data_IF_558122435573
#
_entry.id   IF_558122435573
#
_cell.length_a   1.000
_cell.length_b   1.000
_cell.length_c   1.000
_cell.angle_alpha   90.00
_cell.angle_beta   90.00
_cell.angle_gamma   90.00
#
_symmetry.space_group_name_H-M   'P 1'
#
loop_
_entity.id
_entity.type
_entity.pdbx_description
1 polymer ?
#
# COMPACT_ATOMS: atom_id res chain seq x y z
N UNK A 1 -10.93 41.80 17.87
CA UNK A 1 -10.58 40.48 18.39
C UNK A 1 -11.21 39.42 16.83
N UNK A 2 -10.99 38.51 16.53
CA UNK A 2 -11.14 37.50 15.67
C UNK A 2 -12.71 37.82 15.48
N UNK A 3 -13.38 37.47 16.76
CA UNK A 3 -14.36 37.50 17.28
C UNK A 3 -15.42 39.01 16.89
N UNK A 4 -14.99 39.96 17.15
CA UNK A 4 -15.62 41.69 16.65
C UNK A 4 -15.62 41.08 14.98
N UNK A 5 -14.34 40.72 14.24
CA UNK A 5 -14.64 40.27 12.60
C UNK A 5 -16.21 39.23 12.52
N UNK A 6 -16.23 38.73 12.91
CA UNK A 6 -17.11 37.29 13.13
C UNK A 6 -18.52 38.00 13.06
N UNK A 7 -18.95 38.75 14.60
CA UNK A 7 -19.79 39.49 14.72
C UNK A 7 -20.37 40.64 13.68
N UNK A 8 -19.65 41.57 13.08
CA UNK A 8 -19.98 42.07 11.85
C UNK A 8 -20.17 41.58 11.02
N UNK A 9 -19.42 40.37 10.66
CA UNK A 9 -19.66 39.90 9.43
C UNK A 9 -20.64 38.40 9.42
N UNK A 10 -21.29 38.14 10.36
CA UNK A 10 -22.30 37.43 10.70
C UNK A 10 -22.28 36.18 9.90
N UNK A 11 -21.05 35.47 9.97
CA UNK A 11 -20.56 34.22 9.60
C UNK A 11 -20.40 33.59 10.75
N UNK A 12 -20.03 31.74 10.77
CA UNK A 12 -20.08 30.83 11.90
C UNK A 12 -18.34 31.57 11.92
N UNK A 13 -17.52 30.66 13.21
CA UNK A 13 -16.17 30.54 13.95
C UNK A 13 -15.48 29.96 12.76
N UNK A 14 -16.15 28.49 12.45
CA UNK A 14 -15.60 27.64 11.46
C UNK A 14 -15.38 28.28 10.03
N UNK A 15 -17.03 28.75 9.54
CA UNK A 15 -16.80 29.64 8.22
C UNK A 15 -15.03 30.70 8.14
N UNK A 16 -15.32 31.56 9.68
CA UNK A 16 -13.65 32.29 9.30
C UNK A 16 -12.71 31.61 9.19
N UNK A 17 -12.87 30.42 10.02
CA UNK A 17 -11.46 29.97 10.26
C UNK A 17 -11.34 29.32 8.89
N UNK A 18 -12.27 29.17 7.94
CA UNK A 18 -12.10 28.58 6.97
C UNK A 18 -11.55 29.11 5.73
N UNK A 19 -12.21 30.42 5.96
CA UNK A 19 -12.09 31.25 4.63
C UNK A 19 -10.96 31.78 5.14
N UNK A 20 -10.25 32.14 6.36
CA UNK A 20 -9.40 32.92 6.68
C UNK A 20 -7.81 31.67 6.28
N UNK A 21 -7.74 30.45 6.48
CA UNK A 21 -7.29 29.36 6.20
C UNK A 21 -7.18 29.32 4.00
N UNK A 22 -8.00 29.72 3.30
CA UNK A 22 -7.85 29.72 2.56
C UNK A 22 -7.31 30.84 1.57
N UNK A 23 -7.79 32.05 3.08
CA UNK A 23 -6.99 33.29 1.77
C UNK A 23 -5.27 33.10 2.24
N UNK A 24 -4.77 31.99 3.21
CA UNK A 24 -3.45 32.01 3.38
C UNK A 24 -2.63 32.64 2.03
N UNK A 25 -1.62 33.26 1.66
CA UNK A 25 -1.24 33.24 0.09
C UNK A 25 -0.11 32.05 0.14
N UNK A 26 0.07 31.63 -0.78
CA UNK A 26 0.96 30.53 -1.54
C UNK A 26 2.20 30.79 -1.31
N UNK A 27 3.08 29.85 -0.46
CA UNK A 27 4.36 30.28 -0.16
C UNK A 27 5.59 29.43 -1.33
N UNK A 28 6.59 30.11 -1.78
CA UNK A 28 7.38 29.35 -2.93
C UNK A 28 8.18 28.59 -1.87
N UNK A 29 8.35 27.08 -2.51
CA UNK A 29 8.88 26.33 -2.04
C UNK A 29 11.02 26.46 -1.48
N UNK A 30 10.89 27.33 -2.88
CA UNK A 30 12.44 28.03 -2.93
C UNK A 30 12.59 28.84 -2.23
N UNK A 31 11.68 29.52 -1.33
CA UNK A 31 11.75 30.53 0.09
C UNK A 31 12.63 30.06 1.05
N UNK A 32 13.47 30.92 1.11
CA UNK A 32 14.39 30.44 2.27
C UNK A 32 13.81 31.12 3.70
N UNK A 33 13.62 30.08 4.63
CA UNK A 33 13.40 30.67 6.26
C UNK A 33 14.36 31.17 6.91
N UNK A 34 13.69 32.25 7.60
CA UNK A 34 14.29 33.52 8.05
C UNK A 34 15.66 33.18 9.40
N UNK A 35 15.61 32.15 9.88
CA UNK A 35 16.04 32.03 10.86
C UNK A 35 17.22 30.17 10.60
N UNK A 36 16.61 29.69 9.69
CA UNK A 36 17.85 28.45 9.49
C UNK A 36 18.23 29.00 8.03
N UNK A 37 17.54 29.38 7.37
CA UNK A 37 18.31 29.88 6.14
C UNK A 37 17.91 28.88 4.71
N UNK A 38 17.24 27.63 5.04
CA UNK A 38 17.32 26.57 4.33
C UNK A 38 15.96 27.09 3.59
N UNK A 39 16.04 26.29 2.32
CA UNK A 39 14.64 26.47 1.40
C UNK A 39 13.77 25.53 2.04
N UNK A 40 12.39 25.91 1.78
CA UNK A 40 11.27 25.70 2.64
C UNK A 40 10.62 24.14 2.18
N UNK A 41 11.50 23.90 0.92
CA UNK A 41 11.54 22.77 0.17
C UNK A 41 12.10 21.35 1.27
N UNK A 42 12.77 21.78 2.12
CA UNK A 42 13.76 20.82 2.73
C UNK A 42 13.26 20.61 3.96
N UNK A 43 12.01 21.44 4.52
CA UNK A 43 10.93 20.80 5.31
C UNK A 43 9.65 20.40 5.53
N UNK A 44 9.85 20.06 3.83
CA UNK A 44 8.68 18.97 3.36
C UNK A 44 8.99 17.53 3.17
N UNK A 45 9.15 16.71 4.33
CA UNK A 45 9.24 15.49 4.46
C UNK A 45 8.46 14.53 3.28
N UNK A 46 8.60 13.96 2.66
CA UNK A 46 7.86 13.26 2.19
C UNK A 46 7.23 12.36 2.53
N UNK A 47 5.63 12.45 2.40
CA UNK A 47 5.23 11.23 3.43
C UNK A 47 4.50 9.98 2.96
N UNK A 48 5.13 10.17 1.40
CA UNK A 48 5.33 8.09 0.61
C UNK A 48 7.23 7.84 1.14
N UNK A 49 7.22 7.23 2.59
CA UNK A 49 8.35 6.71 2.73
C UNK A 49 9.10 5.89 1.23
N UNK A 50 10.10 6.47 0.99
CA UNK A 50 11.05 5.69 -0.49
C UNK A 50 11.45 4.24 0.56
N UNK A 51 11.79 4.30 1.53
CA UNK A 51 12.00 3.19 2.49
C UNK A 51 10.75 1.54 2.53
N UNK A 52 9.53 2.18 2.81
CA UNK A 52 8.47 1.49 2.58
C UNK A 52 8.23 0.89 1.04
N UNK A 53 8.62 1.49 0.25
CA UNK A 53 9.08 1.13 -1.23
C UNK A 53 9.45 0.00 -1.83
N UNK A 54 10.75 0.05 -0.88
CA UNK A 54 11.64 -0.41 -1.25
C UNK A 54 11.52 -1.86 -0.20
N UNK A 55 11.09 -2.02 0.71
CA UNK A 55 11.13 -3.22 1.33
C UNK A 55 9.90 -3.78 0.72
N UNK A 56 8.80 -3.11 0.43
CA UNK A 56 7.85 -3.79 -0.55
C UNK A 56 8.40 -4.72 -1.59
N UNK A 57 9.29 -4.40 -2.49
CA UNK A 57 9.72 -4.83 -3.88
C UNK A 57 10.42 -6.12 -3.64
N UNK A 58 11.17 -6.13 -2.15
CA UNK A 58 12.14 -7.54 -1.29
C UNK A 58 11.15 -8.37 -1.22
N UNK A 59 10.49 -7.73 -0.33
CA UNK A 59 9.17 -8.93 0.19
C UNK A 59 8.54 -9.50 -1.37
N UNK A 60 8.34 -8.74 -2.64
CA UNK A 60 7.50 -9.46 -3.80
C UNK A 60 8.60 -10.19 -4.18
N UNK A 61 10.05 -10.26 -3.84
CA UNK A 61 11.04 -11.30 -4.60
C UNK A 61 11.15 -12.09 -4.15
N UNK A 62 11.01 -12.02 -2.66
CA UNK A 62 11.10 -13.20 -2.12
C UNK A 62 9.73 -14.23 -1.44
N UNK A 63 8.86 -13.42 -1.76
CA UNK A 63 7.74 -14.14 -1.96
C UNK A 63 7.54 -15.48 -3.32
N UNK A 64 7.81 -14.38 -4.35
CA UNK A 64 8.15 -15.03 -5.68
C UNK A 64 8.85 -16.56 -5.68
N UNK A 65 9.95 -16.20 -4.95
CA UNK A 65 11.14 -17.59 -4.98
C UNK A 65 10.10 -18.59 -4.09
N UNK A 66 9.96 -17.93 -2.97
CA UNK A 66 8.55 -19.25 -2.57
C UNK A 66 7.79 -19.90 -3.43
N UNK A 67 6.82 -18.97 -3.98
CA UNK A 67 6.15 -19.57 -4.99
C UNK A 67 6.18 -20.39 -6.20
N UNK A 68 7.95 -20.42 -6.63
CA UNK A 68 8.22 -20.93 -7.49
C UNK A 68 8.37 -22.09 -7.11
N UNK A 69 9.20 -22.62 -5.70
CA UNK A 69 9.35 -23.77 -5.18
C UNK A 69 8.25 -24.56 -4.99
N UNK A 70 7.28 -24.09 -5.38
CA UNK A 70 5.83 -25.31 -5.52
C UNK A 70 5.88 -25.35 -6.34
N UNK A 71 4.73 -26.59 -6.89
CA UNK A 71 4.57 -27.33 -8.11
C UNK A 71 3.62 -26.19 -8.89
N UNK A 72 3.93 -26.19 -10.63
CA UNK A 72 3.26 -25.21 -11.25
C UNK A 72 1.87 -24.55 -10.97
N UNK A 73 1.20 -25.88 -11.15
CA UNK A 73 -0.58 -25.57 -10.77
C UNK A 73 -0.65 -25.40 -9.67
N UNK A 74 0.17 -25.49 -8.35
CA UNK A 74 -0.06 -25.02 -7.30
C UNK A 74 -0.09 -23.51 -6.72
N UNK A 75 1.27 -22.90 -7.63
CA UNK A 75 2.02 -21.56 -7.58
C UNK A 75 0.83 -20.66 -8.28
N UNK A 76 0.23 -21.20 -9.31
CA UNK A 76 -0.60 -20.38 -10.15
C UNK A 76 -1.79 -20.18 -9.66
N UNK A 77 -2.40 -21.10 -9.41
CA UNK A 77 -3.78 -21.23 -8.34
C UNK A 77 -3.61 -20.18 -6.71
N UNK A 78 -2.05 -20.15 -6.39
CA UNK A 78 -2.13 -19.25 -5.20
C UNK A 78 -1.78 -17.63 -5.61
N UNK A 79 -1.19 -17.91 -7.26
CA UNK A 79 -0.86 -16.28 -8.08
C UNK A 79 -2.50 -15.86 -8.25
N UNK A 80 -3.03 -16.51 -8.77
CA UNK A 80 -4.64 -15.99 -8.74
C UNK A 80 -5.56 -15.91 -8.12
N UNK A 81 -5.67 -16.34 -6.74
CA UNK A 81 -6.51 -16.34 -5.85
C UNK A 81 -6.32 -15.33 -4.70
N UNK A 82 -4.82 -15.31 -4.50
CA UNK A 82 -4.60 -13.84 -3.89
C UNK A 82 -4.07 -12.63 -4.67
N UNK A 83 -4.30 -12.74 -6.11
CA UNK A 83 -3.73 -11.17 -6.96
C UNK A 83 -2.77 -11.27 -7.39
N UNK A 84 -1.42 -11.90 -6.62
CA UNK A 84 -0.43 -11.55 -6.88
C UNK A 84 0.27 -11.91 -8.29
N UNK A 85 -0.36 -11.96 -9.51
CA UNK A 85 0.22 -11.67 -10.92
C UNK A 85 -0.17 -10.63 -11.34
N UNK A 86 -0.80 -9.44 -10.36
CA UNK A 86 -1.08 -7.91 -10.97
C UNK A 86 -2.63 -8.26 -11.54
N UNK A 87 -3.32 -8.99 -11.09
CA UNK A 87 -4.56 -9.43 -12.43
C UNK A 87 -5.81 -8.90 -11.21
N UNK A 88 -5.82 -9.01 -10.07
CA UNK A 88 -6.53 -8.95 -9.14
C UNK A 88 -6.78 -10.39 -8.33
N UNK A 89 -7.45 -10.43 -7.14
CA UNK A 89 -8.26 -11.55 -6.50
C UNK A 89 -9.00 -12.43 -7.33
N UNK A 90 -8.94 -13.43 -7.96
CA UNK A 90 -9.87 -14.14 -8.89
C UNK A 90 -10.78 -15.45 -7.53
N UNK A 91 -12.14 -15.53 -7.94
CA UNK A 91 -12.69 -16.65 -7.23
C UNK A 91 -12.28 -18.24 -7.85
N UNK A 92 -12.52 -19.31 -6.62
CA UNK A 92 -12.06 -20.82 -7.48
C UNK A 92 -13.01 -20.98 -8.73
N UNK A 93 -14.19 -20.34 -8.92
CA UNK A 93 -14.66 -20.23 -10.25
C UNK A 93 -13.91 -19.92 -11.34
N UNK A 94 -13.74 -18.64 -11.08
CA UNK A 94 -12.70 -17.73 -12.20
C UNK A 94 -11.37 -19.14 -12.86
N UNK A 95 -10.74 -19.16 -11.66
CA UNK A 95 -9.84 -19.67 -11.55
C UNK A 95 -9.63 -21.00 -12.41
N UNK A 96 -10.83 -21.69 -11.81
CA UNK A 96 -11.37 -23.10 -12.53
C UNK A 96 -11.69 -23.29 -14.11
N UNK A 97 -12.40 -22.08 -14.58
CA UNK A 97 -12.27 -21.69 -15.80
C UNK A 97 -11.26 -21.38 -16.54
N UNK A 98 -10.26 -20.13 -16.11
CA UNK A 98 -8.89 -20.55 -16.61
C UNK A 98 -7.77 -21.83 -16.81
N UNK A 99 -8.31 -22.49 -16.21
CA UNK A 99 -6.92 -23.58 -16.03
C UNK A 99 -7.99 -24.33 -16.62
N UNK A 100 -9.05 -24.64 -16.96
CA UNK A 100 -9.78 -25.96 -17.79
C UNK A 100 -9.69 -26.56 -16.77
N UNK A 101 -9.95 -26.75 -15.23
CA UNK A 101 -9.93 -27.72 -14.02
C UNK A 101 -11.12 -27.12 -13.40
N UNK A 102 -12.06 -28.76 -12.45
CA UNK A 102 -12.86 -28.40 -11.70
C UNK A 102 -12.21 -27.32 -10.79
N UNK A 103 -13.84 -26.51 -9.79
CA UNK A 103 -13.51 -25.94 -8.80
C UNK A 103 -13.06 -26.81 -7.71
N UNK A 104 -13.20 -28.13 -7.01
CA UNK A 104 -12.46 -29.04 -6.67
C UNK A 104 -11.07 -29.06 -6.49
N UNK A 105 -11.13 -29.17 -8.16
CA UNK A 105 -9.38 -29.07 -8.04
C UNK A 105 -8.62 -28.24 -7.76
N UNK A 106 -9.38 -26.94 -8.20
CA UNK A 106 -8.68 -25.75 -7.66
C UNK A 106 -8.73 -25.82 -5.93
N UNK A 107 -9.52 -25.95 -5.32
CA UNK A 107 -9.37 -25.79 -3.87
C UNK A 107 -7.86 -26.92 -3.78
N UNK A 108 -8.45 -28.45 -4.28
CA UNK A 108 -7.12 -28.96 -3.67
C UNK A 108 -5.98 -28.57 -3.79
N UNK A 109 -5.43 -28.01 -4.95
CA UNK A 109 -3.95 -27.35 -5.31
C UNK A 109 -4.00 -26.08 -3.99
N UNK A 110 -5.51 -25.33 -3.51
CA UNK A 110 -5.12 -24.18 -3.02
C UNK A 110 -4.61 -24.79 -1.63
N UNK A 111 -4.89 -25.76 -0.82
CA UNK A 111 -4.63 -26.56 0.28
C UNK A 111 -3.49 -27.49 0.35
N UNK A 112 -3.00 -27.62 -0.62
CA UNK A 112 -1.98 -28.22 -0.84
C UNK A 112 -0.93 -27.12 -0.82
N UNK A 113 -0.53 -25.85 -1.50
CA UNK A 113 0.04 -24.73 -1.94
C UNK A 113 0.47 -24.15 -0.04
N UNK A 114 -1.10 -24.15 0.51
CA UNK A 114 -0.97 -23.31 1.75
C UNK A 114 -0.07 -24.17 2.99
N UNK A 115 -0.67 -25.55 2.95
CA UNK A 115 -0.04 -26.27 3.78
C UNK A 115 1.81 -26.73 3.36
N UNK A 116 2.15 -26.30 2.16
CA UNK A 116 3.84 -26.24 1.89
C UNK A 116 3.97 -24.91 2.28
N UNK A 117 3.08 -23.70 2.21
CA UNK A 117 3.74 -22.33 2.32
C UNK A 117 4.08 -21.96 4.40
N UNK A 118 3.18 -23.16 4.38
CA UNK A 118 2.94 -23.06 6.30
C UNK A 118 3.98 -23.55 6.96
N UNK A 119 5.30 -24.32 6.12
CA UNK A 119 6.04 -25.18 6.75
C UNK A 119 7.15 -24.15 7.32
N UNK A 120 7.77 -24.26 8.45
CA UNK A 120 8.78 -23.81 9.53
C UNK A 120 9.84 -22.84 8.50
N UNK A 121 10.95 -23.65 7.24
CA UNK A 121 11.42 -22.93 6.62
C UNK A 121 11.25 -21.89 5.57
N UNK A 122 9.96 -22.35 5.68
CA UNK A 122 9.59 -21.09 4.63
C UNK A 122 9.23 -19.86 5.15
N UNK A 123 8.15 -19.86 6.27
CA UNK A 123 7.73 -18.47 7.12
C UNK A 123 8.97 -18.16 7.57
N UNK A 124 10.15 -18.87 8.08
CA UNK A 124 10.90 -17.80 8.90
C UNK A 124 11.87 -17.23 7.48
N UNK A 125 11.81 -18.48 6.32
CA UNK A 125 12.50 -17.06 5.09
C UNK A 125 11.82 -15.77 4.36
N UNK A 126 10.33 -15.99 4.46
CA UNK A 126 9.63 -14.74 4.44
C UNK A 126 9.62 -13.95 5.79
N UNK A 127 9.93 -14.28 7.04
CA UNK A 127 9.75 -13.19 8.51
C UNK A 127 10.80 -12.38 8.01
N UNK A 128 12.21 -12.41 7.21
CA UNK A 128 13.25 -11.84 7.30
C UNK A 128 12.68 -10.89 6.49
N UNK A 129 11.88 -10.64 5.49
CA UNK A 129 11.45 -9.41 4.83
C UNK A 129 10.45 -8.61 5.05
N UNK A 130 9.61 -9.15 6.18
CA UNK A 130 8.48 -8.46 7.03
C UNK A 130 9.39 -8.12 8.30
N UNK A 131 8.99 -6.46 8.09
CA UNK A 131 9.78 -5.92 9.43
C UNK A 131 8.79 -5.35 10.12
#
# INVERSE_FOLDING_TARGET
MEEEIIEKVGISIERYREVMRASKPVLSLHSRHKTTQEELISGVADVDGGDDRRQSALLRLALDDVLDSLKPKESLVVRQRFGLDGKGDRTLGEIAGNLNISREMVRKHEVKALMKLKHPTRVDYLRRYVV
#
